data_IF_167481719061
#
_entry.id   IF_167481719061
#
_cell.length_a   1.000
_cell.length_b   1.000
_cell.length_c   1.000
_cell.angle_alpha   90.00
_cell.angle_beta   90.00
_cell.angle_gamma   90.00
#
_symmetry.space_group_name_H-M   'P 1'
#
loop_
_entity.id
_entity.type
_entity.pdbx_description
1 polymer ?
#
# COMPACT_ATOMS: atom_id res chain seq x y z
N UNK A 1 38.18 30.65 -19.36
CA UNK A 1 38.12 29.54 -18.54
C UNK A 1 36.54 29.68 -17.80
N UNK A 2 37.58 31.06 -16.86
CA UNK A 2 36.11 31.29 -15.05
C UNK A 2 34.70 31.27 -16.16
N UNK A 3 34.14 31.41 -17.19
CA UNK A 3 32.83 31.65 -17.61
C UNK A 3 32.17 29.73 -17.96
N UNK A 4 33.18 29.42 -18.65
CA UNK A 4 32.44 27.84 -18.52
C UNK A 4 32.47 26.89 -17.45
N UNK A 5 33.20 27.46 -15.95
CA UNK A 5 32.60 26.85 -14.82
C UNK A 5 31.27 27.33 -14.26
N UNK A 6 31.12 28.56 -15.02
CA UNK A 6 29.64 29.30 -14.35
C UNK A 6 28.77 28.33 -14.88
N UNK A 7 28.74 28.09 -16.34
CA UNK A 7 27.87 27.07 -17.09
C UNK A 7 27.88 25.87 -16.59
N UNK A 8 28.55 24.89 -16.20
CA UNK A 8 28.75 23.54 -15.60
C UNK A 8 28.11 23.94 -14.43
N UNK A 9 27.81 24.93 -13.31
CA UNK A 9 27.64 24.78 -12.61
C UNK A 9 25.94 25.04 -12.22
N UNK A 10 25.90 25.96 -13.26
CA UNK A 10 24.34 26.22 -13.46
C UNK A 10 23.66 25.02 -14.25
N UNK A 11 24.00 23.82 -14.92
CA UNK A 11 23.50 22.83 -15.31
C UNK A 11 23.21 21.93 -14.28
N UNK A 12 24.65 21.88 -13.40
CA UNK A 12 24.39 21.04 -12.26
C UNK A 12 23.28 21.35 -11.19
N UNK A 13 23.02 22.41 -10.71
CA UNK A 13 21.78 23.06 -10.05
C UNK A 13 20.31 22.44 -10.90
N UNK A 14 20.47 22.16 -12.14
CA UNK A 14 19.02 22.19 -13.02
C UNK A 14 18.67 20.49 -13.15
N UNK A 15 19.64 19.56 -12.63
CA UNK A 15 19.93 18.57 -12.63
C UNK A 15 19.22 17.67 -11.68
N UNK A 16 19.65 18.86 -10.19
CA UNK A 16 19.52 18.39 -8.86
C UNK A 16 18.32 18.51 -8.32
N UNK A 17 17.78 19.29 -8.87
CA UNK A 17 16.12 19.81 -8.80
C UNK A 17 14.71 18.82 -9.31
N UNK A 18 15.45 18.00 -9.79
CA UNK A 18 14.20 16.91 -10.50
C UNK A 18 13.19 16.29 -9.09
N UNK A 19 12.03 16.77 -9.42
CA UNK A 19 11.01 15.99 -8.53
C UNK A 19 11.16 14.77 -8.71
N UNK A 20 11.88 13.98 -7.91
CA UNK A 20 11.91 12.51 -7.40
C UNK A 20 10.45 11.90 -7.06
N UNK A 21 9.78 11.37 -7.38
CA UNK A 21 8.87 10.67 -7.08
C UNK A 21 8.97 9.94 -6.25
N UNK A 22 8.84 9.77 -5.18
CA UNK A 22 8.72 8.69 -3.98
C UNK A 22 8.83 7.40 -5.14
N UNK A 23 9.60 5.98 -4.99
CA UNK A 23 9.85 4.86 -5.44
C UNK A 23 8.68 3.94 -4.68
N UNK A 24 7.22 4.47 -4.85
CA UNK A 24 6.44 3.38 -3.60
C UNK A 24 7.06 2.16 -4.25
N UNK A 25 7.00 1.31 -5.24
CA UNK A 25 6.85 -0.05 -5.96
C UNK A 25 8.95 0.06 -5.67
N UNK A 26 9.49 -0.95 -4.59
CA UNK A 26 10.63 -1.06 -5.25
C UNK A 26 11.42 -2.57 -4.99
N UNK A 27 11.39 -3.20 -6.08
CA UNK A 27 11.63 -4.99 -5.90
C UNK A 27 12.74 -5.43 -5.36
N UNK A 28 13.62 -4.98 -5.75
CA UNK A 28 15.07 -5.38 -5.56
C UNK A 28 15.78 -4.58 -4.44
N UNK A 29 15.59 -3.40 -3.66
CA UNK A 29 16.03 -2.73 -2.31
C UNK A 29 15.07 -2.29 -1.91
N UNK A 30 13.87 -2.24 -2.01
CA UNK A 30 12.90 -2.03 -1.20
C UNK A 30 12.29 -2.38 0.01
N UNK A 31 12.21 -1.62 1.52
CA UNK A 31 11.14 -2.54 2.39
C UNK A 31 9.89 -2.84 1.77
N UNK A 32 9.39 -3.75 2.76
CA UNK A 32 8.19 -4.72 2.06
C UNK A 32 7.23 -3.89 3.02
N UNK A 33 6.56 -3.04 2.49
CA UNK A 33 5.17 -2.71 3.32
C UNK A 33 4.25 -2.99 2.35
N UNK A 34 2.95 -3.52 3.55
CA UNK A 34 1.33 -3.65 3.08
C UNK A 34 0.56 -2.63 3.68
N UNK A 35 -1.04 -2.40 2.73
CA UNK A 35 -1.55 -1.92 3.04
C UNK A 35 -2.66 -2.13 2.15
N UNK A 36 -4.01 -1.79 2.97
CA UNK A 36 -5.50 -1.61 2.25
C UNK A 36 -5.36 -0.48 0.93
N UNK A 37 -5.87 -1.43 -0.07
CA UNK A 37 -6.00 -0.42 -1.22
C UNK A 37 -6.88 1.03 -1.27
N UNK A 38 -7.66 0.37 -0.34
CA UNK A 38 -9.07 1.66 -0.41
C UNK A 38 -8.63 2.21 1.46
N UNK A 39 -8.99 3.21 1.29
CA UNK A 39 -8.47 3.67 2.83
C UNK A 39 -9.79 3.62 3.82
N UNK A 40 -11.25 2.96 2.93
CA UNK A 40 -12.88 2.93 3.56
C UNK A 40 -13.70 2.44 2.38
N UNK A 41 -14.58 1.73 2.82
CA UNK A 41 -15.52 1.09 1.82
C UNK A 41 -16.97 1.43 2.65
N UNK A 42 -18.28 2.14 1.59
CA UNK A 42 -19.31 2.36 2.14
C UNK A 42 -20.13 0.94 2.17
N UNK A 43 -20.70 0.34 2.89
CA UNK A 43 -21.63 -0.57 3.13
C UNK A 43 -22.76 -0.68 3.36
N UNK A 44 -23.39 -0.77 2.88
CA UNK A 44 -25.03 -1.31 3.12
C UNK A 44 -25.01 -2.77 3.65
N UNK A 45 -25.43 -3.32 4.98
CA UNK A 45 -25.53 -3.98 5.31
C UNK A 45 -26.64 -4.89 5.94
N UNK A 46 -27.67 -5.59 4.88
CA UNK A 46 -29.08 -6.06 5.35
C UNK A 46 -28.90 -7.56 6.08
N UNK A 47 -30.37 -7.55 6.96
CA UNK A 47 -30.41 -8.48 7.74
C UNK A 47 -29.70 -10.27 8.00
N UNK A 48 -29.33 -10.22 6.17
CA UNK A 48 -28.81 -11.77 6.30
C UNK A 48 -27.06 -11.59 6.20
N UNK A 49 -27.22 -10.23 6.51
CA UNK A 49 -25.51 -9.91 6.26
C UNK A 49 -24.84 -9.64 4.91
N UNK A 50 -23.32 -9.34 5.00
CA UNK A 50 -22.90 -9.09 3.67
C UNK A 50 -21.61 -9.09 3.47
N UNK A 51 -20.68 -10.12 2.24
CA UNK A 51 -19.52 -10.31 2.16
C UNK A 51 -18.84 -9.44 1.34
N UNK A 52 -17.75 -8.89 2.07
CA UNK A 52 -17.35 -8.27 1.09
C UNK A 52 -15.63 -8.36 0.96
N UNK A 53 -15.13 -8.10 -0.12
CA UNK A 53 -13.26 -8.23 -0.62
C UNK A 53 -12.58 -7.20 -0.76
N UNK A 54 -11.74 -7.27 0.61
CA UNK A 54 -11.26 -5.91 0.46
C UNK A 54 -9.47 -5.87 -0.30
N UNK A 55 -9.56 -5.18 -1.14
CA UNK A 55 -8.32 -5.30 -1.99
C UNK A 55 -6.96 -4.76 -0.88
N UNK A 56 -5.75 -5.61 -1.28
CA UNK A 56 -4.31 -5.08 -0.54
C UNK A 56 -3.04 -4.60 -1.48
N UNK A 57 -2.33 -3.87 -1.20
CA UNK A 57 -1.34 -3.71 -2.25
C UNK A 57 0.07 -4.13 -1.08
N UNK A 58 1.23 -4.58 -1.72
CA UNK A 58 2.34 -4.71 -1.32
C UNK A 58 3.01 -3.35 -2.32
N UNK A 59 4.17 -3.09 -1.23
CA UNK A 59 5.52 -2.65 -2.60
C UNK A 59 6.38 -3.36 -3.47
N UNK A 60 6.58 -4.77 -2.55
CA UNK A 60 7.68 -5.75 -3.12
C UNK A 60 6.84 -7.03 -3.98
N UNK A 61 7.60 -7.62 -4.83
CA UNK A 61 6.93 -9.04 -5.44
C UNK A 61 7.72 -9.85 -4.87
N UNK A 62 7.19 -11.32 -4.39
CA UNK A 62 8.32 -12.27 -4.07
C UNK A 62 7.60 -13.52 -5.67
N UNK A 63 8.09 -14.10 -5.45
CA UNK A 63 8.37 -15.73 -6.12
C UNK A 63 7.18 -16.70 -6.03
N UNK A 64 7.03 -16.28 -4.15
CA UNK A 64 5.78 -17.31 -3.25
C UNK A 64 4.26 -16.48 -3.33
N UNK A 65 3.60 -17.01 -3.34
CA UNK A 65 2.41 -16.63 -2.46
C UNK A 65 2.58 -15.95 -1.21
N UNK A 66 2.02 -15.06 -0.73
CA UNK A 66 2.26 -14.85 0.61
C UNK A 66 1.44 -13.95 1.40
N UNK A 67 0.49 -14.69 2.49
CA UNK A 67 -0.23 -14.46 3.47
C UNK A 67 -0.08 -13.76 5.01
N UNK A 68 -1.36 -13.15 4.99
CA UNK A 68 -0.81 -12.05 6.31
C UNK A 68 -2.67 -12.46 7.45
N UNK A 69 -2.31 -12.04 8.40
CA UNK A 69 -3.19 -12.42 9.38
C UNK A 69 -3.75 -10.45 9.34
N UNK A 70 -4.94 -10.42 8.84
CA UNK A 70 -5.91 -9.49 9.48
C UNK A 70 -6.84 -9.21 11.05
N UNK A 71 -6.70 -8.11 11.85
CA UNK A 71 -7.22 -8.16 12.82
C UNK A 71 -8.21 -6.94 12.55
N UNK A 72 -9.41 -6.93 13.49
CA UNK A 72 -10.07 -5.68 13.63
C UNK A 72 -9.58 -4.81 14.57
N UNK A 73 -9.48 -4.06 14.55
CA UNK A 73 -8.94 -2.74 15.89
C UNK A 73 -10.36 -2.16 16.44
N UNK A 74 -10.75 -2.72 17.73
CA UNK A 74 -12.45 -2.66 18.03
C UNK A 74 -11.68 -1.51 18.67
N UNK A 75 -10.56 -1.08 19.19
CA UNK A 75 -10.35 0.23 20.14
C UNK A 75 -10.76 1.56 19.50
N UNK A 76 -10.76 0.82 18.06
CA UNK A 76 -11.05 2.63 17.28
C UNK A 76 -12.35 2.47 16.37
N UNK A 77 -13.09 1.54 16.62
CA UNK A 77 -14.61 1.25 16.20
C UNK A 77 -15.73 1.97 16.65
N UNK A 78 -16.21 2.85 15.93
CA UNK A 78 -17.19 4.13 16.49
C UNK A 78 -18.30 4.42 16.45
N UNK A 79 -18.72 2.44 15.93
CA UNK A 79 -20.18 2.30 16.29
C UNK A 79 -20.45 1.31 16.99
N UNK A 80 -19.85 0.66 18.00
CA UNK A 80 -20.65 -0.56 18.49
C UNK A 80 -20.53 -1.82 18.05
N UNK A 81 -19.81 -2.48 17.31
CA UNK A 81 -19.53 -3.43 16.21
C UNK A 81 -18.90 -4.39 17.19
N UNK A 82 -19.84 -5.30 17.58
CA UNK A 82 -19.07 -6.52 18.86
C UNK A 82 -18.08 -7.68 17.70
N UNK A 83 -17.09 -8.34 18.53
CA UNK A 83 -16.24 -9.05 17.79
C UNK A 83 -16.92 -10.12 16.83
N UNK A 84 -18.11 -10.28 17.48
CA UNK A 84 -19.12 -11.61 17.39
C UNK A 84 -19.86 -11.50 16.00
N UNK A 85 -19.92 -9.73 15.65
CA UNK A 85 -20.68 -9.42 14.70
C UNK A 85 -20.16 -9.59 13.11
N UNK A 86 -18.42 -9.76 13.24
CA UNK A 86 -17.87 -9.60 11.40
C UNK A 86 -17.53 -11.20 11.95
N UNK A 87 -16.58 -11.35 10.51
CA UNK A 87 -15.73 -12.47 10.92
C UNK A 87 -14.51 -12.43 9.55
N UNK A 88 -13.57 -12.18 9.56
CA UNK A 88 -12.43 -11.83 8.68
C UNK A 88 -11.65 -13.20 7.97
N UNK A 89 -10.97 -12.74 7.57
CA UNK A 89 -10.66 -13.48 5.94
C UNK A 89 -9.21 -13.43 6.48
N UNK A 90 -7.78 -13.97 5.50
CA UNK A 90 -7.10 -14.31 5.48
C UNK A 90 -6.35 -13.93 4.64
N UNK A 91 -5.66 -12.50 4.10
CA UNK A 91 -4.99 -11.91 3.26
C UNK A 91 -4.34 -12.72 2.42
N UNK A 92 -4.31 -12.56 0.89
CA UNK A 92 -3.62 -13.74 0.01
C UNK A 92 -2.90 -12.34 -0.99
N UNK A 93 -1.79 -12.37 -1.13
CA UNK A 93 -0.90 -11.78 -1.84
C UNK A 93 -0.92 -12.95 -3.21
N UNK A 94 -1.06 -13.50 -4.24
CA UNK A 94 -0.27 -14.07 -5.46
C UNK A 94 1.19 -13.65 -5.55
N UNK A 95 1.95 -14.98 -5.80
CA UNK A 95 3.37 -14.72 -6.36
C UNK A 95 3.39 -13.77 -7.94
N UNK A 96 4.59 -13.17 -7.91
CA UNK A 96 4.77 -12.12 -8.71
C UNK A 96 3.74 -10.97 -8.95
N UNK A 97 2.70 -10.85 -8.34
CA UNK A 97 1.62 -9.70 -7.26
C UNK A 97 2.12 -8.80 -6.59
N UNK A 98 1.56 -7.46 -7.18
CA UNK A 98 1.42 -6.52 -5.79
C UNK A 98 0.10 -6.58 -5.34
N UNK A 99 -0.56 -7.20 -5.83
CA UNK A 99 -1.96 -6.75 -5.38
C UNK A 99 -2.67 -8.31 -4.82
N UNK A 100 -3.61 -8.17 -3.70
CA UNK A 100 -4.35 -9.31 -3.06
C UNK A 100 -4.87 -8.82 -2.60
N UNK A 101 -6.09 -10.05 -1.99
CA UNK A 101 -7.04 -9.51 -0.97
C UNK A 101 -7.36 -10.22 0.10
#
# INVERSE_FOLDING_TARGET
MKNLLYILALAFIMVSCGEHEDVIFDPTSGQTAIGFADSGLDLSVPVEGVTVTVGVISTTISDQARTFNVAADMENSSEGLEPADSSLGTITIAANSYEGT
#
